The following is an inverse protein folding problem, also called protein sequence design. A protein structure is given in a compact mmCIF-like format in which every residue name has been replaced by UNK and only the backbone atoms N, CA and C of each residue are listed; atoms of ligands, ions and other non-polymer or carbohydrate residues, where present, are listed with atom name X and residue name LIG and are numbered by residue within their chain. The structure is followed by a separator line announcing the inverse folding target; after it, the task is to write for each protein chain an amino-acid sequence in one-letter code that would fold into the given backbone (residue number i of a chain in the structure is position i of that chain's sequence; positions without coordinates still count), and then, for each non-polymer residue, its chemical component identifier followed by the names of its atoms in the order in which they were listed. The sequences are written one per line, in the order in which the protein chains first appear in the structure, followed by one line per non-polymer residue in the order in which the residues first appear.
data_IF_113249372229
#
_entry.id   IF_113249372229
#
_cell.length_a   1.000
_cell.length_b   1.000
_cell.length_c   1.000
_cell.angle_alpha   90.00
_cell.angle_beta   90.00
_cell.angle_gamma   90.00
#
_symmetry.space_group_name_H-M   'P 1'
#
loop_
_entity.id
_entity.type
_entity.pdbx_description
1 polymer ?
#
# COMPACT_ATOMS: atom_id res chain seq x y z
N UNK A 1 -15.94 -0.25 -12.45
CA UNK A 1 -15.52 0.08 -11.10
C UNK A 1 -13.93 -0.89 -11.02
N UNK A 2 -14.78 -2.15 -10.78
CA UNK A 2 -13.70 -3.50 -10.24
C UNK A 2 -12.27 -3.47 -11.39
N UNK A 3 -12.51 -3.71 -12.58
CA UNK A 3 -11.73 -3.95 -13.74
C UNK A 3 -10.65 -2.39 -14.10
N UNK A 4 -11.25 -1.84 -13.30
CA UNK A 4 -10.21 0.06 -13.45
C UNK A 4 -9.24 -0.10 -12.24
N UNK A 5 -9.40 -0.24 -11.39
CA UNK A 5 -9.27 -0.32 -9.54
C UNK A 5 -8.36 -1.30 -9.95
N UNK A 6 -8.14 -2.27 -10.40
CA UNK A 6 -7.56 -3.55 -10.67
C UNK A 6 -6.22 -3.13 -11.50
N UNK A 7 -6.25 -2.95 -12.66
CA UNK A 7 -5.37 -2.08 -13.39
C UNK A 7 -4.59 -0.89 -13.08
N UNK A 8 -4.99 -0.40 -12.05
CA UNK A 8 -4.36 0.80 -11.66
C UNK A 8 -3.70 1.09 -10.36
N UNK A 9 -3.83 -0.50 -10.03
CA UNK A 9 -3.33 -0.90 -8.21
C UNK A 9 -2.14 -1.56 -8.96
N UNK A 10 -1.95 -2.38 -10.37
CA UNK A 10 -0.75 -2.59 -10.38
C UNK A 10 0.49 -1.97 -10.89
N UNK A 11 0.01 -0.34 -11.05
CA UNK A 11 1.11 0.46 -11.55
C UNK A 11 1.59 0.95 -9.91
N UNK A 12 0.53 1.46 -9.13
CA UNK A 12 0.85 1.52 -7.44
C UNK A 12 1.37 0.93 -6.83
N UNK A 13 1.67 -0.52 -7.27
CA UNK A 13 2.38 -1.26 -6.36
C UNK A 13 4.04 -1.41 -7.26
N UNK A 14 4.56 -0.76 -7.95
CA UNK A 14 5.73 -0.54 -8.79
C UNK A 14 6.35 0.77 -8.12
N UNK A 15 5.51 1.81 -8.16
CA UNK A 15 5.41 2.40 -7.60
C UNK A 15 6.19 2.90 -5.93
N UNK A 16 4.80 2.09 -5.24
CA UNK A 16 5.03 1.50 -3.82
C UNK A 16 6.61 1.12 -3.36
N UNK A 17 7.10 0.32 -4.30
CA UNK A 17 7.94 -0.79 -4.44
C UNK A 17 9.55 0.34 -4.51
N UNK A 18 9.19 0.96 -5.40
CA UNK A 18 10.28 2.39 -5.43
C UNK A 18 10.37 3.01 -4.36
N UNK A 19 9.36 3.44 -3.86
CA UNK A 19 9.67 4.44 -2.54
C UNK A 19 10.49 3.79 -1.46
N UNK A 20 10.06 2.42 -1.35
CA UNK A 20 10.47 1.47 -0.24
C UNK A 20 12.32 1.55 -0.37
N UNK A 21 12.21 1.35 -1.59
CA UNK A 21 13.53 1.31 -2.17
C UNK A 21 14.67 2.66 -1.62
N UNK A 22 13.75 3.62 -2.01
CA UNK A 22 14.52 4.96 -1.72
C UNK A 22 14.24 5.41 -0.37
N UNK A 23 13.45 5.00 0.23
CA UNK A 23 13.20 4.96 1.83
C UNK A 23 14.40 4.39 2.77
N UNK A 24 14.72 3.15 2.12
CA UNK A 24 15.69 2.50 2.96
C UNK A 24 16.92 3.12 2.53
N UNK A 25 17.09 3.53 1.37
CA UNK A 25 18.77 3.77 1.09
C UNK A 25 18.99 5.02 2.11
N UNK A 26 18.15 6.11 2.18
CA UNK A 26 17.94 7.54 2.73
C UNK A 26 18.17 6.93 4.25
N UNK A 27 17.69 6.03 4.57
CA UNK A 27 17.58 5.72 5.96
C UNK A 27 18.94 5.47 6.29
N UNK A 28 19.57 3.95 5.34
CA UNK A 28 20.66 3.44 5.67
C UNK A 28 21.73 4.56 5.92
N UNK A 29 21.88 5.77 4.76
CA UNK A 29 22.63 6.52 4.74
C UNK A 29 22.72 7.63 6.17
N UNK A 30 21.24 7.78 6.50
CA UNK A 30 21.60 8.36 7.71
C UNK A 30 22.41 7.84 9.29
N UNK A 31 21.88 6.24 9.18
CA UNK A 31 22.40 5.41 10.01
C UNK A 31 24.07 5.09 9.93
N UNK A 32 24.32 5.40 8.96
CA UNK A 32 25.65 5.25 8.57
C UNK A 32 26.72 6.85 8.96
N UNK A 33 25.87 8.01 9.13
CA UNK A 33 26.64 8.72 9.32
C UNK A 33 26.25 8.83 10.76
N UNK A 34 25.53 9.10 11.51
CA UNK A 34 24.84 8.63 13.36
C UNK A 34 26.21 7.71 13.33
N UNK A 35 26.13 6.97 13.10
CA UNK A 35 27.23 5.45 13.77
C UNK A 35 28.77 5.91 13.32
N UNK A 36 29.18 6.76 12.37
CA UNK A 36 30.14 7.41 12.44
C UNK A 36 30.45 8.44 12.20
N UNK A 37 29.73 9.25 13.22
CA UNK A 37 29.57 10.78 13.43
C UNK A 37 30.91 11.09 13.82
N UNK A 38 32.08 10.40 14.88
CA UNK A 38 33.18 11.03 15.13
C UNK A 38 34.07 11.20 14.06
N UNK A 39 34.03 10.31 13.21
CA UNK A 39 34.57 10.71 11.61
C UNK A 39 34.57 11.25 10.76
N UNK A 40 32.67 11.86 10.74
CA UNK A 40 32.72 13.68 10.35
C UNK A 40 33.24 14.46 10.99
N UNK A 41 33.18 14.30 12.05
CA UNK A 41 34.09 15.06 12.81
C UNK A 41 35.13 15.81 12.60
N UNK A 42 36.05 14.78 12.83
CA UNK A 42 37.63 14.63 12.57
C UNK A 42 38.25 15.42 11.25
N UNK A 43 37.17 15.01 10.47
CA UNK A 43 37.72 15.44 9.29
C UNK A 43 36.44 16.91 8.62
N UNK A 44 35.97 17.24 9.68
CA UNK A 44 36.03 18.63 9.28
C UNK A 44 34.59 18.43 8.29
N UNK A 45 33.81 17.55 7.91
CA UNK A 45 33.41 16.76 6.29
C UNK A 45 31.27 17.25 6.54
N UNK A 46 31.16 17.44 7.67
CA UNK A 46 29.60 17.47 8.23
C UNK A 46 29.08 18.16 6.71
N UNK A 47 29.36 19.29 6.55
CA UNK A 47 28.56 20.16 5.50
C UNK A 47 28.11 19.18 4.19
N UNK A 48 29.51 18.48 3.14
CA UNK A 48 29.73 17.45 2.61
C UNK A 48 28.24 16.28 3.06
N UNK A 49 28.13 15.83 3.89
CA UNK A 49 27.50 14.79 4.32
C UNK A 49 26.20 15.35 4.16
N UNK A 50 25.89 16.32 4.97
CA UNK A 50 24.53 17.32 5.09
C UNK A 50 24.08 16.92 3.39
N UNK A 51 24.82 17.94 2.52
CA UNK A 51 24.78 18.15 1.56
C UNK A 51 23.96 16.48 0.53
N UNK A 52 25.21 15.59 0.97
CA UNK A 52 24.93 14.74 0.15
C UNK A 52 23.20 13.81 0.87
N UNK A 53 22.99 13.57 1.84
CA UNK A 53 21.53 13.25 2.40
C UNK A 53 20.42 14.12 2.16
N UNK A 54 20.93 15.60 1.74
CA UNK A 54 19.80 16.56 1.50
C UNK A 54 19.26 16.09 -0.40
N UNK A 55 20.07 15.84 -0.61
CA UNK A 55 20.28 14.82 -2.32
C UNK A 55 19.44 14.02 -2.25
N UNK A 56 19.64 12.87 -1.43
CA UNK A 56 18.56 11.43 -1.54
C UNK A 56 17.75 11.82 -0.84
N UNK A 57 17.42 12.93 0.45
CA UNK A 57 15.89 13.31 1.05
C UNK A 57 15.40 13.92 -0.40
N UNK A 58 15.89 14.82 -1.78
CA UNK A 58 14.73 15.70 -2.49
C UNK A 58 14.58 13.85 -3.77
N UNK A 59 15.53 13.26 -3.19
CA UNK A 59 15.35 12.31 -4.69
C UNK A 59 13.84 11.09 -3.75
N UNK A 60 13.92 11.14 -2.53
CA UNK A 60 12.97 10.41 -1.89
C UNK A 60 11.19 11.11 -2.01
N UNK A 61 11.61 12.40 -1.35
CA UNK A 61 10.21 13.50 -1.58
C UNK A 61 9.69 13.25 -3.18
N UNK A 62 10.53 13.48 -4.44
CA UNK A 62 9.98 13.27 -5.84
C UNK A 62 9.25 12.08 -5.61
N UNK A 63 10.15 10.90 -5.41
CA UNK A 63 9.32 9.59 -5.44
C UNK A 63 7.86 9.72 -4.58
N UNK A 64 8.03 9.97 -3.31
CA UNK A 64 6.63 10.09 -2.43
C UNK A 64 5.76 10.88 -3.07
N UNK A 65 5.40 12.43 -3.23
CA UNK A 65 5.00 13.09 -4.39
C UNK A 65 3.76 12.29 -5.11
N UNK A 66 5.13 11.51 -6.72
CA UNK A 66 4.56 10.78 -7.71
C UNK A 66 3.02 9.80 -6.78
N UNK A 67 3.88 8.98 -5.81
CA UNK A 67 2.98 8.15 -5.07
C UNK A 67 1.81 8.67 -4.65
N UNK A 68 1.65 9.44 -3.96
CA UNK A 68 0.47 10.50 -3.42
C UNK A 68 -0.29 11.00 -4.31
N UNK A 69 0.28 11.90 -5.80
CA UNK A 69 -0.47 11.74 -6.88
C UNK A 69 -1.38 10.53 -7.79
N UNK A 70 -0.39 9.33 -7.74
CA UNK A 70 -0.97 8.20 -8.33
C UNK A 70 -2.20 7.53 -7.21
N UNK A 71 -2.11 7.75 -5.84
CA UNK A 71 -3.30 7.73 -4.83
C UNK A 71 -4.27 8.71 -4.85
N UNK A 72 -4.13 9.95 -5.11
CA UNK A 72 -5.20 10.96 -5.36
C UNK A 72 -5.52 10.53 -6.73
N UNK A 73 -5.53 10.13 -7.87
CA UNK A 73 -6.22 10.33 -9.32
C UNK A 73 -6.43 8.88 -8.75
N UNK A 74 -6.52 7.68 -8.09
CA UNK A 74 -6.77 6.45 -7.78
C UNK A 74 -8.49 6.92 -6.78
N UNK A 75 -8.25 7.78 -5.61
CA UNK A 75 -9.58 8.21 -5.08
C UNK A 75 -10.29 9.67 -5.82
N UNK A 76 -9.44 10.07 -6.73
CA UNK A 76 -10.37 11.02 -7.90
C UNK A 76 -11.68 10.11 -8.72
N UNK A 77 -10.92 8.96 -9.29
CA UNK A 77 -11.66 8.39 -9.78
C UNK A 77 -12.74 7.51 -9.51
N UNK A 78 -12.32 6.99 -8.35
CA UNK A 78 -13.40 6.30 -7.76
C UNK A 78 -14.53 6.83 -7.18
N UNK A 79 -14.79 8.13 -7.01
CA UNK A 79 -15.05 9.19 -6.43
C UNK A 79 -16.03 9.64 -7.38
N UNK A 80 -15.93 10.04 -8.23
CA UNK A 80 -16.48 10.23 -9.84
C UNK A 80 -17.18 9.04 -9.68
N UNK A 81 -16.40 7.76 -10.03
CA UNK A 81 -18.18 6.78 -10.08
C UNK A 81 -19.06 6.53 -8.95
N UNK A 82 -18.84 6.46 -7.83
CA UNK A 82 -19.69 6.62 -6.69
C UNK A 82 -20.76 7.99 -6.83
N UNK A 83 -20.08 8.80 -7.38
CA UNK A 83 -20.72 9.86 -7.36
C UNK A 83 -22.17 9.53 -8.94
N UNK A 84 -21.52 9.31 -9.76
CA UNK A 84 -22.20 9.59 -11.05
C UNK A 84 -23.32 7.98 -10.73
N UNK A 85 -22.72 7.22 -9.72
CA UNK A 85 -23.77 5.96 -9.54
C UNK A 85 -25.10 6.52 -8.43
N UNK A 86 -24.66 7.30 -8.02
CA UNK A 86 -25.53 7.38 -6.72
C UNK A 86 -26.37 8.78 -6.66
N UNK A 87 -25.81 9.65 -8.16
CA UNK A 87 -27.05 10.51 -8.73
C UNK A 87 -28.05 9.72 -9.73
N UNK A 88 -27.81 8.76 -10.11
CA UNK A 88 -28.20 8.13 -10.97
C UNK A 88 -29.52 6.89 -10.01
N UNK A 89 -28.92 6.42 -9.07
CA UNK A 89 -30.19 5.75 -8.41
C UNK A 89 -31.09 7.23 -7.79
N UNK A 90 -30.49 8.30 -6.93
CA UNK A 90 -31.20 9.10 -6.47
C UNK A 90 -32.55 9.36 -7.98
N UNK A 91 -31.97 9.64 -8.95
CA UNK A 91 -32.87 9.82 -10.25
C UNK A 91 -34.03 8.87 -10.58
N UNK A 92 -33.79 8.02 -10.85
CA UNK A 92 -34.47 6.81 -10.99
C UNK A 92 -35.36 6.76 -9.70
N UNK A 93 -35.06 6.86 -8.25
CA UNK A 93 -35.79 6.47 -7.06
C UNK A 93 -37.06 7.71 -7.03
N UNK A 94 -36.53 8.92 -7.72
CA UNK A 94 -37.17 9.94 -7.61
C UNK A 94 -38.18 9.81 -8.75
N UNK A 95 -38.06 9.60 -10.14
CA UNK A 95 -38.98 8.85 -11.20
C UNK A 95 -39.95 8.07 -10.49
N UNK A 96 -39.52 6.95 -10.00
CA UNK A 96 -40.36 5.70 -9.25
C UNK A 96 -41.54 6.26 -8.09
N UNK A 97 -41.07 7.63 -7.28
CA UNK A 97 -41.79 8.08 -6.36
C UNK A 97 -42.56 9.08 -7.12
N UNK A 98 -42.43 9.71 -8.22
CA UNK A 98 -43.61 10.26 -9.10
C UNK A 98 -44.93 9.32 -9.85
N UNK A 99 -43.76 7.89 -10.21
CA UNK A 99 -45.14 6.87 -10.55
C UNK A 99 -45.56 6.25 -9.48
N UNK A 100 -45.44 6.58 -7.97
CA UNK A 100 -46.24 6.11 -7.15
C UNK A 100 -46.05 4.54 -6.65
N UNK A 101 -44.51 4.37 -7.26
CA UNK A 101 -44.36 2.38 -7.51
C UNK A 101 -43.31 2.67 -6.09
N UNK A 102 -43.08 3.39 -5.72
CA UNK A 102 -41.83 3.23 -4.49
C UNK A 102 -41.89 5.09 -3.63
N UNK A 103 -41.60 4.60 -2.25
CA UNK A 103 -41.88 5.87 -1.02
C UNK A 103 -41.01 6.21 -1.01
N UNK A 104 -40.28 7.36 0.11
CA UNK A 104 -39.36 8.64 0.19
C UNK A 104 -38.60 7.54 0.98
N UNK A 105 -39.12 6.34 1.39
CA UNK A 105 -38.28 5.60 2.31
C UNK A 105 -37.28 4.65 1.50
N UNK A 106 -37.75 4.19 0.23
CA UNK A 106 -37.10 3.05 -0.33
C UNK A 106 -35.90 3.98 -1.25
N UNK A 107 -35.86 5.53 -1.12
CA UNK A 107 -34.94 6.01 -1.87
C UNK A 107 -33.73 6.28 -0.95
N UNK A 108 -33.98 6.40 0.46
CA UNK A 108 -33.29 6.70 1.50
C UNK A 108 -32.47 5.35 1.63
N UNK A 109 -33.15 4.12 1.57
CA UNK A 109 -32.52 2.35 1.67
C UNK A 109 -31.56 2.54 0.52
N UNK A 110 -32.21 2.70 -0.79
CA UNK A 110 -31.43 2.35 -1.73
C UNK A 110 -30.06 3.23 -2.32
N UNK A 111 -30.14 4.57 -1.45
CA UNK A 111 -28.79 5.09 -1.01
C UNK A 111 -27.96 4.55 -0.62
N UNK A 112 -28.73 4.02 1.01
CA UNK A 112 -28.05 3.47 1.86
C UNK A 112 -27.51 2.40 1.77
N UNK A 113 -28.01 1.33 0.73
CA UNK A 113 -27.29 0.02 0.64
C UNK A 113 -26.71 -0.06 -0.22
N UNK A 114 -26.62 1.19 -1.35
CA UNK A 114 -25.21 1.21 -2.41
C UNK A 114 -23.91 1.66 -1.62
N UNK A 115 -24.32 2.58 -0.42
CA UNK A 115 -22.94 2.95 0.00
C UNK A 115 -22.05 1.77 0.97
N UNK A 116 -23.15 0.97 1.55
CA UNK A 116 -22.61 0.16 2.00
C UNK A 116 -22.52 -1.73 1.19
N UNK A 117 -22.22 -1.19 0.13
CA UNK A 117 -21.87 -1.87 -0.90
C UNK A 117 -20.65 -1.23 -1.52
N UNK A 118 -20.67 0.06 -1.44
CA UNK A 118 -19.42 0.83 -1.84
C UNK A 118 -18.39 0.91 -1.36
N UNK A 119 -17.98 0.60 0.52
CA UNK A 119 -17.22 0.23 0.93
C UNK A 119 -15.95 -1.00 0.87
N UNK A 120 -16.76 -1.87 1.07
CA UNK A 120 -16.09 -2.90 1.01
C UNK A 120 -15.48 -3.21 -0.72
N UNK A 121 -15.94 -2.92 -1.68
CA UNK A 121 -15.70 -2.81 -2.99
C UNK A 121 -14.07 -1.80 -3.32
N UNK A 122 -14.19 -0.94 -2.12
CA UNK A 122 -13.35 -0.17 -2.56
C UNK A 122 -11.93 -1.30 -1.83
N UNK A 123 -12.08 -2.08 -0.80
CA UNK A 123 -11.35 -3.03 -0.83
C UNK A 123 -10.55 -4.55 -1.01
N UNK A 124 -11.57 -4.55 -2.20
CA UNK A 124 -11.34 -5.82 -2.83
C UNK A 124 -9.99 -6.12 -3.17
N UNK A 125 -9.47 -4.97 -4.09
CA UNK A 125 -8.42 -5.25 -5.00
C UNK A 125 -7.04 -5.17 -4.21
N UNK A 126 -7.62 -4.74 -2.92
CA UNK A 126 -6.13 -4.61 -1.79
C UNK A 126 -6.20 -6.38 -1.07
N UNK A 127 -7.14 -6.58 -0.84
CA UNK A 127 -7.92 -8.42 0.01
C UNK A 127 -7.63 -8.93 -1.02
N UNK A 128 -7.31 -8.89 -2.57
CA UNK A 128 -7.08 -10.05 -3.57
C UNK A 128 -5.74 -10.50 -3.44
N UNK A 129 -4.94 -9.25 -3.27
CA UNK A 129 -3.46 -9.06 -3.52
C UNK A 129 -2.84 -9.55 -2.09
N UNK A 130 -3.54 -9.26 -1.26
CA UNK A 130 -3.04 -9.41 0.62
C UNK A 130 -3.53 -11.32 0.30
N UNK A 131 -4.27 -11.55 0.18
CA UNK A 131 -4.54 -13.26 -0.03
C UNK A 131 -3.51 -14.07 -0.71
N UNK A 132 -2.95 -12.92 -1.86
CA UNK A 132 -1.94 -14.02 -2.65
C UNK A 132 -0.54 -13.95 -2.17
N UNK A 133 -0.51 -12.85 -1.43
CA UNK A 133 1.11 -12.43 -1.07
C UNK A 133 1.02 -13.51 0.33
N UNK A 134 -0.15 -13.72 1.60
CA UNK A 134 -0.19 -14.55 2.16
C UNK A 134 0.43 -16.14 1.84
N UNK A 135 -0.47 -16.28 0.54
CA UNK A 135 -0.22 -17.94 0.19
C UNK A 135 1.14 -17.93 -0.12
N UNK A 136 1.65 -17.65 -0.62
CA UNK A 136 3.28 -17.42 -1.23
C UNK A 136 3.81 -17.56 -0.26
N UNK A 137 3.60 -16.19 1.42
CA UNK A 137 4.67 -16.68 2.52
C UNK A 137 4.64 -17.57 3.26
N UNK A 138 3.05 -18.22 3.13
CA UNK A 138 2.61 -20.02 3.60
C UNK A 138 3.33 -21.10 3.07
N UNK A 139 3.73 -20.51 1.55
CA UNK A 139 4.68 -21.81 0.91
C UNK A 139 6.12 -21.66 1.25
N UNK A 140 7.01 -19.99 1.37
CA UNK A 140 7.69 -19.95 1.65
C UNK A 140 8.34 -20.48 3.32
N UNK A 141 7.61 -20.15 3.96
CA UNK A 141 7.06 -21.10 5.43
C UNK A 141 7.34 -22.48 5.30
N UNK A 142 6.64 -23.10 4.29
CA UNK A 142 6.73 -24.72 4.29
C UNK A 142 8.09 -25.38 4.24
N UNK A 143 8.35 -24.36 2.94
CA UNK A 143 10.04 -24.89 2.47
C UNK A 143 10.90 -24.14 3.28
N UNK A 144 11.23 -23.56 4.44
CA UNK A 144 11.59 -23.49 5.67
C UNK A 144 11.69 -24.36 6.58
N UNK A 145 10.68 -24.97 6.75
CA UNK A 145 10.20 -26.14 7.88
C UNK A 145 10.87 -27.68 7.10
N UNK A 146 10.58 -27.84 5.90
CA UNK A 146 11.74 -29.20 5.23
C UNK A 146 12.68 -28.74 5.11
N UNK A 147 13.27 -27.09 5.55
CA UNK A 147 15.41 -27.39 5.17
C UNK A 147 16.26 -27.67 6.22
N UNK A 148 16.46 -28.81 6.03
CA UNK A 148 17.36 -29.83 6.86
C UNK A 148 18.44 -28.81 7.57
N UNK A 149 18.52 -28.97 8.69
CA UNK A 149 19.59 -27.75 9.18
C UNK A 149 21.33 -28.38 8.68
N UNK A 150 22.04 -27.21 8.59
CA UNK A 150 23.13 -27.39 8.00
C UNK A 150 24.21 -27.53 8.59
N UNK A 151 23.98 -28.33 10.04
CA UNK A 151 24.81 -28.81 10.94
C UNK A 151 23.79 -29.91 12.13
N UNK A 152 23.51 -31.14 11.60
CA UNK A 152 23.29 -31.96 12.48
C UNK A 152 24.32 -32.43 13.66
N UNK A 153 23.87 -32.64 14.53
CA UNK A 153 24.46 -32.92 15.79
C UNK A 153 24.67 -34.44 15.97
N UNK A 154 25.71 -34.56 15.86
CA UNK A 154 26.33 -35.72 15.88
C UNK A 154 26.16 -36.94 16.77
N UNK A 155 25.75 -38.17 16.57
CA UNK A 155 25.19 -38.84 17.17
C UNK A 155 25.36 -39.32 18.70
N UNK A 156 26.94 -38.87 19.06
CA UNK A 156 28.09 -38.79 20.51
C UNK A 156 27.75 -37.44 20.63
N UNK A 157 27.20 -36.81 20.63
CA UNK A 157 27.47 -35.17 20.76
C UNK A 157 26.79 -34.84 22.46
N UNK A 158 28.08 -34.00 23.03
CA UNK A 158 27.74 -34.35 24.45
C UNK A 158 27.30 -32.99 24.76
N UNK A 159 26.15 -32.88 25.50
CA UNK A 159 25.54 -31.90 26.22
C UNK A 159 26.46 -30.82 26.56
N UNK A 160 26.76 -29.91 26.40
CA UNK A 160 27.66 -28.71 26.83
C UNK A 160 26.62 -28.07 28.63
N UNK A 161 27.18 -27.73 29.58
CA UNK A 161 26.48 -27.57 30.44
C UNK A 161 26.68 -26.05 30.60
#
# INVERSE_FOLDING_TARGET
YVGMTLLLNNRMIQTRKELNLVENEASAKLNDSLTNFQTVKIFNNERFESSRYDESLAHLERVSVRNDKEYAMLNMVQGAIFAVGSTLVLLLSTLDIMAGVCTVGDLVMASTLLQQMWVPLQFIGWQYRELKQTLVDMENLMELFQRQPAILDDVDAKRLD
#
